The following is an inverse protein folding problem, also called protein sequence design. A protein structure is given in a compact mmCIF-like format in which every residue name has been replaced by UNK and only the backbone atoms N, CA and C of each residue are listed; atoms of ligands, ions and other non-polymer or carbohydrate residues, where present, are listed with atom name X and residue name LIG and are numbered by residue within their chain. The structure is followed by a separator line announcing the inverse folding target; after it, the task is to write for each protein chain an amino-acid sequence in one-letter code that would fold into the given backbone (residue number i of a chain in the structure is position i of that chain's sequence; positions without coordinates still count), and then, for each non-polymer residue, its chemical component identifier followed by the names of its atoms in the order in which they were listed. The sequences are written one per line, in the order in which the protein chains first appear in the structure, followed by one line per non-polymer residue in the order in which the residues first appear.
data_IF_457475062116
#
_entry.id   IF_457475062116
#
_cell.length_a   1.000
_cell.length_b   1.000
_cell.length_c   1.000
_cell.angle_alpha   90.00
_cell.angle_beta   90.00
_cell.angle_gamma   90.00
#
_symmetry.space_group_name_H-M   'P 1'
#
loop_
_entity.id
_entity.type
_entity.pdbx_description
1 polymer ?
#
# COMPACT_ATOMS: atom_id res chain seq x y z
N UNK A 1 -1.29 -23.21 -41.44
CA UNK A 1 -2.19 -22.82 -41.78
C UNK A 1 -3.10 -22.42 -40.06
N UNK A 2 -3.22 -23.33 -39.56
CA UNK A 2 -4.26 -22.95 -38.29
C UNK A 2 -3.84 -22.18 -37.36
N UNK A 3 -2.81 -21.29 -37.34
CA UNK A 3 -2.37 -20.51 -36.52
C UNK A 3 -2.98 -19.16 -37.14
N UNK A 4 -2.90 -19.30 -38.75
CA UNK A 4 -3.58 -18.03 -38.62
C UNK A 4 -5.29 -17.79 -38.36
N UNK A 5 -5.75 -18.25 -39.12
CA UNK A 5 -6.99 -19.44 -38.31
C UNK A 5 -7.50 -18.98 -36.92
N UNK A 6 -6.78 -19.69 -36.31
CA UNK A 6 -6.79 -19.30 -34.38
C UNK A 6 -6.54 -17.63 -34.31
N UNK A 7 -5.68 -17.43 -34.94
CA UNK A 7 -5.55 -15.80 -35.16
C UNK A 7 -6.45 -14.71 -35.31
N UNK A 8 -7.38 -15.46 -36.58
CA UNK A 8 -8.96 -14.70 -36.72
C UNK A 8 -9.74 -14.91 -36.09
N UNK A 9 -9.86 -16.35 -35.71
CA UNK A 9 -10.77 -16.66 -34.56
C UNK A 9 -10.87 -15.67 -33.26
N UNK A 10 -9.80 -15.67 -32.99
CA UNK A 10 -9.61 -14.41 -31.89
C UNK A 10 -9.38 -12.85 -31.78
N UNK A 11 -8.94 -12.31 -33.15
CA UNK A 11 -9.90 -11.50 -33.28
C UNK A 11 -11.19 -10.85 -33.86
N UNK A 12 -12.12 -11.42 -34.19
CA UNK A 12 -13.77 -11.90 -34.03
C UNK A 12 -13.61 -12.00 -32.47
N UNK A 13 -13.20 -12.52 -31.75
CA UNK A 13 -13.85 -12.74 -30.47
C UNK A 13 -13.08 -11.06 -29.88
N UNK A 14 -12.36 -10.53 -29.88
CA UNK A 14 -11.75 -9.94 -29.51
C UNK A 14 -12.57 -8.19 -29.76
N UNK A 15 -13.22 -8.51 -31.01
CA UNK A 15 -13.99 -7.19 -31.22
C UNK A 15 -15.43 -7.39 -30.50
N UNK A 16 -16.24 -8.32 -30.25
CA UNK A 16 -17.16 -8.54 -29.22
C UNK A 16 -16.76 -8.60 -27.88
N UNK A 17 -15.97 -8.34 -27.58
CA UNK A 17 -15.11 -8.32 -25.64
C UNK A 17 -15.47 -6.60 -25.62
N UNK A 18 -15.27 -5.82 -27.08
CA UNK A 18 -15.06 -4.74 -26.46
C UNK A 18 -16.27 -4.02 -26.43
N UNK A 19 -17.21 -4.42 -27.68
CA UNK A 19 -18.51 -3.72 -27.42
C UNK A 19 -19.49 -4.03 -26.40
N UNK A 20 -19.41 -4.82 -25.15
CA UNK A 20 -19.76 -4.99 -24.13
C UNK A 20 -18.84 -4.42 -22.70
N UNK A 21 -17.60 -4.69 -23.12
CA UNK A 21 -16.63 -3.40 -22.50
C UNK A 21 -17.54 -1.77 -22.14
N UNK A 22 -18.01 -1.31 -23.17
CA UNK A 22 -18.66 0.07 -23.54
C UNK A 22 -19.79 0.00 -22.68
N UNK A 23 -20.38 -1.01 -22.63
CA UNK A 23 -22.12 -0.34 -22.43
C UNK A 23 -22.13 -0.72 -20.35
N UNK A 24 -20.85 -0.72 -19.58
CA UNK A 24 -20.94 -0.62 -18.27
C UNK A 24 -20.52 0.95 -17.70
N UNK A 25 -19.62 1.49 -18.24
CA UNK A 25 -19.29 2.47 -17.46
C UNK A 25 -20.30 3.92 -17.61
N UNK A 26 -21.49 3.55 -17.06
CA UNK A 26 -22.50 4.94 -16.76
C UNK A 26 -23.36 4.57 -15.79
N UNK A 27 -23.11 4.76 -14.76
CA UNK A 27 -23.78 4.68 -13.81
C UNK A 27 -22.80 5.07 -12.07
N UNK A 28 -22.30 5.91 -11.55
CA UNK A 28 -22.49 6.82 -10.54
C UNK A 28 -21.38 8.21 -10.15
N UNK A 29 -22.03 9.11 -10.41
CA UNK A 29 -21.25 10.22 -9.58
C UNK A 29 -21.77 10.59 -8.47
N UNK A 30 -22.02 11.73 -7.57
CA UNK A 30 -22.25 12.53 -6.50
C UNK A 30 -22.11 11.57 -5.21
N UNK A 31 -20.65 12.27 -4.45
CA UNK A 31 -21.53 13.55 -3.34
C UNK A 31 -21.97 13.74 -2.62
N UNK A 32 -21.34 13.71 -1.33
CA UNK A 32 -21.88 14.70 -0.01
C UNK A 32 -20.60 14.85 0.88
N UNK A 33 -21.00 15.89 1.77
CA UNK A 33 -19.67 16.49 2.24
C UNK A 33 -19.94 16.83 3.91
N UNK A 34 -18.80 17.27 4.37
CA UNK A 34 -19.26 18.38 5.79
C UNK A 34 -19.96 17.63 7.33
N UNK A 35 -18.80 17.90 8.31
CA UNK A 35 -19.83 18.50 9.36
C UNK A 35 -18.74 18.93 10.78
N UNK A 36 -19.02 19.65 11.28
CA UNK A 36 -17.72 20.60 12.00
C UNK A 36 -18.09 20.66 13.52
N UNK A 37 -17.07 21.04 14.58
CA UNK A 37 -17.27 21.38 16.05
C UNK A 37 -18.09 20.22 16.99
N UNK A 38 -17.70 20.63 18.36
CA UNK A 38 -17.04 21.60 18.75
C UNK A 38 -16.06 21.20 20.26
N UNK A 39 -15.32 22.16 20.92
CA UNK A 39 -14.64 22.15 22.13
C UNK A 39 -14.87 22.15 23.60
N UNK A 40 -14.32 21.44 24.32
CA UNK A 40 -14.72 21.60 25.65
C UNK A 40 -13.71 20.97 27.03
N UNK A 41 -13.72 20.32 27.62
CA UNK A 41 -13.75 21.16 29.28
C UNK A 41 -12.28 21.64 29.79
N UNK A 42 -11.62 22.16 30.88
CA UNK A 42 -12.19 22.90 31.64
C UNK A 42 -10.96 24.45 31.91
N UNK A 43 -11.39 24.67 33.32
CA UNK A 43 -10.40 25.79 33.45
C UNK A 43 -10.33 25.60 35.21
N UNK A 44 -10.09 26.45 35.87
CA UNK A 44 -9.31 26.96 37.42
C UNK A 44 -8.56 25.72 38.71
N UNK A 45 -7.50 26.74 38.99
CA UNK A 45 -6.94 26.82 40.29
C UNK A 45 -6.11 27.96 40.48
N UNK A 46 -6.57 28.82 41.67
CA UNK A 46 -5.19 29.90 41.96
C UNK A 46 -5.34 30.35 43.50
N UNK A 47 -4.04 30.07 43.96
CA UNK A 47 -3.46 30.19 45.31
C UNK A 47 -3.67 31.49 45.89
N UNK A 48 -4.31 31.77 47.13
CA UNK A 48 -4.20 32.78 47.74
C UNK A 48 -4.24 32.72 49.24
N UNK A 49 -3.09 32.80 49.99
CA UNK A 49 -2.58 32.84 51.37
C UNK A 49 -3.44 32.42 52.52
N UNK A 50 -3.29 31.77 53.50
CA UNK A 50 -3.65 31.54 54.92
C UNK A 50 -2.38 31.79 55.46
N UNK A 51 -2.73 32.97 56.66
CA UNK A 51 -1.88 33.27 57.52
C UNK A 51 -2.15 31.93 58.53
N UNK A 52 -0.78 31.73 59.74
CA UNK A 52 -0.81 30.97 60.79
C UNK A 52 -1.11 31.75 62.05
N UNK A 53 -1.92 31.08 62.43
CA UNK A 53 -2.20 31.63 64.19
C UNK A 53 -1.09 31.76 64.91
N UNK A 54 -1.08 32.81 66.21
CA UNK A 54 -0.28 32.90 67.28
C UNK A 54 -0.62 32.15 68.65
N UNK A 55 -0.69 31.24 68.85
CA UNK A 55 -0.23 30.75 69.93
C UNK A 55 0.09 28.95 69.43
N UNK A 56 1.24 28.33 69.72
CA UNK A 56 1.97 27.50 69.87
C UNK A 56 2.60 26.85 70.48
N UNK A 57 2.50 25.60 71.79
CA UNK A 57 3.61 24.74 72.58
C UNK A 57 4.86 24.75 72.10
N UNK A 58 5.88 24.44 72.44
CA UNK A 58 7.19 23.99 71.87
C UNK A 58 7.12 22.49 71.02
N UNK A 59 6.19 21.77 71.76
CA UNK A 59 6.02 20.10 71.28
C UNK A 59 5.11 21.05 69.86
N UNK A 60 4.15 21.59 69.99
CA UNK A 60 3.45 21.75 68.13
C UNK A 60 4.34 22.33 67.23
N UNK A 61 5.03 23.61 68.22
CA UNK A 61 6.07 24.07 67.05
C UNK A 61 7.13 23.16 66.23
N UNK A 62 7.49 21.98 67.09
CA UNK A 62 8.92 20.84 66.97
C UNK A 62 8.02 20.30 65.47
N UNK A 63 6.32 19.54 65.77
CA UNK A 63 5.49 19.23 65.07
C UNK A 63 5.33 19.70 64.15
N UNK A 64 5.06 20.83 63.67
CA UNK A 64 4.98 21.76 62.78
C UNK A 64 6.03 22.20 61.94
N UNK A 65 7.27 22.02 62.10
CA UNK A 65 8.63 22.19 61.82
C UNK A 65 8.68 20.89 61.02
N UNK A 66 8.54 19.52 61.60
CA UNK A 66 8.59 17.96 61.04
C UNK A 66 7.39 17.88 59.65
N UNK A 67 6.17 18.44 60.29
CA UNK A 67 5.19 18.52 58.98
C UNK A 67 5.58 19.38 58.29
N UNK A 68 6.31 20.47 57.94
CA UNK A 68 6.61 21.25 57.00
C UNK A 68 7.60 21.00 56.46
N UNK A 69 8.64 20.19 57.00
CA UNK A 69 9.92 19.49 56.21
C UNK A 69 9.71 18.78 55.76
N UNK A 70 8.68 17.25 56.38
CA UNK A 70 8.09 16.60 54.91
C UNK A 70 6.87 17.10 54.00
N UNK A 71 6.22 18.13 54.37
CA UNK A 71 5.42 18.46 53.31
C UNK A 71 6.44 18.93 52.01
N UNK A 72 7.69 19.58 52.37
CA UNK A 72 8.88 20.27 51.65
C UNK A 72 9.05 18.91 50.60
N UNK A 73 9.58 17.59 51.78
CA UNK A 73 10.44 16.38 50.50
C UNK A 73 9.34 15.25 49.80
N UNK A 74 7.83 16.04 50.12
CA UNK A 74 6.95 15.58 49.34
C UNK A 74 6.36 16.41 47.99
N UNK A 75 7.32 17.68 48.00
CA UNK A 75 6.90 18.70 47.05
C UNK A 75 8.07 18.35 45.64
N UNK A 76 9.04 18.01 46.54
CA UNK A 76 10.41 18.01 46.01
C UNK A 76 10.52 16.71 45.11
N UNK A 77 9.79 15.48 45.38
CA UNK A 77 9.56 14.36 45.13
C UNK A 77 8.12 14.47 44.06
N UNK A 78 7.16 15.07 43.92
CA UNK A 78 5.99 15.40 42.81
C UNK A 78 6.80 16.32 41.73
N UNK A 79 7.61 16.92 42.38
CA UNK A 79 8.02 18.24 40.85
C UNK A 79 9.40 17.00 40.13
N UNK A 80 9.99 16.09 41.05
CA UNK A 80 10.26 14.85 40.48
C UNK A 80 9.69 14.06 39.63
N UNK A 81 8.66 13.61 40.38
CA UNK A 81 7.93 12.60 39.74
C UNK A 81 7.20 13.32 38.27
N UNK A 82 7.04 14.95 38.52
CA UNK A 82 6.27 15.24 37.26
C UNK A 82 7.75 15.44 36.05
N UNK A 83 8.97 15.20 36.24
CA UNK A 83 9.85 15.38 35.45
C UNK A 83 9.82 13.60 34.54
N UNK A 84 10.10 12.66 35.31
CA UNK A 84 9.96 11.74 35.18
C UNK A 84 9.32 11.21 34.38
N UNK A 85 7.14 11.24 34.93
CA UNK A 85 6.25 11.58 33.35
C UNK A 85 6.42 12.16 32.66
N UNK A 86 7.29 13.33 32.59
CA UNK A 86 7.40 14.02 31.43
C UNK A 86 8.24 13.50 30.34
N UNK A 87 9.44 12.62 30.87
CA UNK A 87 10.64 12.53 30.20
C UNK A 87 9.53 11.00 29.44
N UNK A 88 9.20 10.46 30.45
CA UNK A 88 8.66 8.68 29.90
C UNK A 88 7.53 8.59 28.41
N UNK A 89 6.86 10.27 28.68
CA UNK A 89 6.00 10.60 27.48
C UNK A 89 6.72 11.25 26.51
N UNK A 90 7.48 11.58 26.54
CA UNK A 90 8.50 11.95 25.66
C UNK A 90 9.11 10.64 25.24
N UNK A 91 9.46 9.93 25.82
CA UNK A 91 10.14 8.70 25.19
C UNK A 91 8.73 7.82 24.67
N UNK A 92 7.83 7.72 25.00
CA UNK A 92 6.36 7.06 24.16
C UNK A 92 5.81 7.58 23.16
N UNK A 93 6.08 9.43 23.16
CA UNK A 93 6.05 9.93 21.23
C UNK A 93 7.22 9.90 20.84
N UNK A 94 8.51 9.50 21.34
CA UNK A 94 9.64 9.09 20.25
C UNK A 94 8.91 7.91 19.53
N UNK A 95 8.53 6.44 20.23
CA UNK A 95 8.55 5.13 20.17
C UNK A 95 7.37 4.90 19.21
N UNK A 96 6.10 6.35 19.65
CA UNK A 96 4.70 6.46 18.85
C UNK A 96 5.43 6.69 17.18
N UNK A 97 6.10 7.91 16.99
CA UNK A 97 6.25 8.32 15.61
C UNK A 97 7.17 7.48 15.20
N UNK A 98 7.76 7.03 15.75
CA UNK A 98 8.88 6.03 14.40
C UNK A 98 7.80 4.86 14.39
N UNK A 99 6.70 4.57 15.08
CA UNK A 99 5.91 3.43 14.80
C UNK A 99 5.25 4.15 13.10
N UNK A 100 4.75 4.79 13.68
CA UNK A 100 3.65 5.58 12.64
C UNK A 100 4.08 6.13 11.23
N UNK A 101 5.46 6.99 11.52
CA UNK A 101 6.17 7.60 10.18
C UNK A 101 6.39 6.48 9.78
N UNK A 102 7.31 5.78 10.03
CA UNK A 102 7.88 4.53 9.00
C UNK A 102 6.83 3.77 7.88
N UNK A 103 5.98 3.44 8.63
CA UNK A 103 4.51 2.65 7.89
C UNK A 103 4.15 3.40 6.48
N UNK A 104 3.72 4.73 7.15
CA UNK A 104 2.85 5.94 6.77
C UNK A 104 4.26 6.34 5.38
N UNK A 105 5.32 6.35 5.75
CA UNK A 105 6.39 6.55 4.96
C UNK A 105 6.35 5.54 3.86
N UNK A 106 6.36 4.64 4.04
CA UNK A 106 6.76 3.23 3.14
C UNK A 106 5.76 3.90 2.11
N UNK A 107 4.58 4.02 2.23
CA UNK A 107 3.00 3.69 1.72
C UNK A 107 3.10 4.95 1.14
N UNK A 108 3.68 6.15 1.39
CA UNK A 108 3.14 7.54 0.32
C UNK A 108 4.39 6.72 -0.33
N UNK A 109 6.10 6.77 -0.43
CA UNK A 109 6.95 6.52 -1.09
C UNK A 109 6.09 5.02 -1.81
N UNK A 110 5.69 4.19 -1.97
CA UNK A 110 5.00 2.92 -2.60
C UNK A 110 3.71 4.02 -3.76
N UNK A 111 2.87 4.81 -2.94
CA UNK A 111 1.83 5.47 -3.74
C UNK A 111 2.02 6.29 -5.21
N UNK A 112 3.72 6.85 -4.36
CA UNK A 112 4.73 7.55 -5.33
C UNK A 112 5.05 7.13 -6.90
N UNK A 113 5.99 5.47 -6.16
CA UNK A 113 6.10 5.10 -7.12
C UNK A 113 5.02 4.27 -8.24
N UNK A 114 3.91 3.71 -7.61
CA UNK A 114 2.56 3.97 -8.57
C UNK A 114 2.44 4.77 -9.44
N UNK A 115 2.28 6.22 -9.25
CA UNK A 115 2.48 7.21 -9.86
C UNK A 115 3.27 7.79 -10.80
N UNK A 116 4.69 7.30 -10.66
CA UNK A 116 6.12 7.04 -11.08
C UNK A 116 5.56 6.28 -11.64
N UNK A 117 5.50 5.00 -12.47
CA UNK A 117 5.38 3.86 -13.19
C UNK A 117 4.02 4.05 -14.33
N UNK A 118 3.02 4.83 -13.74
CA UNK A 118 2.02 5.19 -14.87
C UNK A 118 2.34 6.45 -15.64
N UNK A 119 3.26 7.29 -15.46
CA UNK A 119 3.79 8.06 -16.27
C UNK A 119 4.87 7.46 -16.90
N UNK A 120 5.33 6.40 -16.58
CA UNK A 120 7.33 5.79 -17.10
C UNK A 120 7.27 4.77 -16.16
N UNK A 121 6.78 3.49 -16.73
CA UNK A 121 7.13 2.29 -16.09
C UNK A 121 8.42 1.86 -15.51
N UNK A 122 9.31 1.93 -16.72
CA UNK A 122 11.05 2.01 -16.23
C UNK A 122 11.49 2.61 -15.10
N UNK A 123 10.89 3.84 -15.28
CA UNK A 123 11.43 4.63 -13.78
C UNK A 123 10.84 4.64 -13.00
N UNK A 124 9.69 4.07 -13.23
CA UNK A 124 8.56 3.56 -12.07
C UNK A 124 8.90 2.50 -11.25
N UNK A 125 9.57 1.30 -11.87
CA UNK A 125 10.38 -0.19 -11.40
C UNK A 125 11.26 0.77 -10.46
N UNK A 126 12.27 1.11 -11.38
CA UNK A 126 13.36 2.17 -10.86
C UNK A 126 13.49 2.93 -9.49
N UNK A 127 12.33 3.37 -9.58
CA UNK A 127 12.17 4.27 -7.90
C UNK A 127 11.85 3.32 -7.06
N UNK A 128 10.96 2.33 -6.85
CA UNK A 128 10.67 1.59 -6.57
C UNK A 128 11.82 0.56 -5.86
N UNK A 129 12.72 0.00 -6.97
CA UNK A 129 13.86 -0.59 -6.20
C UNK A 129 14.92 -0.01 -5.65
N UNK A 130 15.27 1.14 -6.01
CA UNK A 130 16.15 2.42 -5.44
C UNK A 130 15.63 2.44 -4.00
N UNK A 131 14.27 2.74 -3.78
CA UNK A 131 14.08 2.90 -2.09
C UNK A 131 13.46 1.52 -1.41
N UNK A 132 14.05 0.00 -1.93
CA UNK A 132 13.76 -1.14 -1.07
C UNK A 132 12.53 -1.00 -0.94
N UNK A 133 11.59 -0.58 -1.87
CA UNK A 133 10.13 -1.11 -2.16
C UNK A 133 9.47 -2.13 -2.49
N UNK A 134 10.50 -2.29 -3.51
CA UNK A 134 10.65 -3.74 -4.54
C UNK A 134 11.71 -4.57 -4.75
N UNK A 135 11.96 -6.12 -4.94
CA UNK A 135 13.33 -6.27 -5.05
C UNK A 135 12.97 -6.58 -6.68
N UNK A 136 14.72 -6.62 -7.05
CA UNK A 136 14.93 -7.02 -8.56
C UNK A 136 15.11 -7.92 -8.76
N UNK A 137 14.28 -8.36 -8.72
CA UNK A 137 14.02 -9.79 -9.02
C UNK A 137 12.04 -10.18 -9.67
N UNK A 138 12.44 -10.58 -10.65
CA UNK A 138 11.29 -11.04 -12.29
C UNK A 138 10.08 -11.29 -10.94
N UNK A 139 10.04 -11.78 -9.86
CA UNK A 139 8.84 -12.64 -9.36
C UNK A 139 8.11 -11.27 -8.32
N UNK A 140 9.16 -10.58 -7.82
CA UNK A 140 8.65 -9.90 -6.92
C UNK A 140 8.13 -8.68 -7.91
N UNK A 141 8.45 -8.03 -8.93
CA UNK A 141 7.83 -7.41 -10.18
C UNK A 141 6.41 -7.87 -10.80
N UNK A 142 6.57 -9.00 -11.07
CA UNK A 142 5.25 -9.82 -11.33
C UNK A 142 4.35 -9.64 -10.31
N UNK A 143 4.28 -9.84 -9.40
CA UNK A 143 3.16 -9.94 -8.28
C UNK A 143 3.26 -8.73 -7.80
N UNK A 144 4.12 -7.43 -8.10
CA UNK A 144 3.42 -6.09 -7.70
C UNK A 144 2.26 -5.70 -9.23
N UNK A 145 3.20 -5.97 -10.27
CA UNK A 145 2.32 -5.88 -11.60
C UNK A 145 0.75 -6.43 -11.31
N UNK A 146 0.44 -7.90 -10.79
CA UNK A 146 -0.31 -8.74 -10.88
C UNK A 146 -1.86 -8.26 -9.88
N UNK A 147 -0.90 -7.86 -8.81
CA UNK A 147 -1.52 -7.02 -7.38
C UNK A 147 -2.43 -6.07 -8.61
N UNK A 148 -1.80 -5.40 -9.32
CA UNK A 148 -2.45 -4.29 -9.90
C UNK A 148 -2.84 -2.67 -9.36
N UNK A 149 -3.00 -2.75 -8.29
CA UNK A 149 -3.52 -2.15 -7.17
C UNK A 149 -2.88 -0.60 -7.34
N UNK A 150 -4.00 0.58 -8.09
CA UNK A 150 -3.46 1.70 -8.43
C UNK A 150 -2.51 1.76 -9.45
N UNK A 151 -2.53 0.86 -10.08
CA UNK A 151 -1.81 0.76 -11.85
C UNK A 151 -2.38 1.01 -12.76
N UNK A 152 -2.05 1.80 -13.92
CA UNK A 152 -3.19 1.56 -15.11
C UNK A 152 -2.51 0.39 -15.88
N UNK A 153 -3.76 -0.40 -16.37
CA UNK A 153 -3.77 -1.66 -16.68
C UNK A 153 -3.03 -1.78 -18.52
N UNK A 154 -2.88 -0.34 -18.35
CA UNK A 154 -2.63 0.07 -20.31
C UNK A 154 -0.73 -0.28 -19.94
N UNK A 155 -0.11 0.65 -19.08
CA UNK A 155 1.05 0.98 -18.93
C UNK A 155 1.74 -0.15 -18.35
N UNK A 156 0.96 -0.94 -17.54
CA UNK A 156 1.36 -2.81 -17.45
C UNK A 156 1.40 -3.53 -18.66
N UNK A 157 0.33 -3.33 -19.51
CA UNK A 157 0.91 -4.32 -20.91
C UNK A 157 2.23 -3.89 -22.05
N UNK A 158 2.01 -2.53 -21.79
CA UNK A 158 3.13 -1.68 -22.25
C UNK A 158 4.97 -1.98 -21.92
N UNK A 159 4.85 -1.84 -20.03
CA UNK A 159 5.75 -2.75 -19.53
C UNK A 159 6.21 -4.39 -19.90
N UNK A 160 5.31 -4.98 -20.21
CA UNK A 160 5.14 -6.55 -19.92
C UNK A 160 5.61 -7.16 -21.35
N UNK A 161 5.38 -6.16 -22.75
CA UNK A 161 5.33 -6.22 -24.01
C UNK A 161 6.91 -5.78 -24.38
N UNK A 162 8.02 -5.20 -23.75
CA UNK A 162 9.20 -4.77 -24.07
C UNK A 162 9.20 -5.80 -24.50
N UNK A 163 11.09 -5.50 -25.21
CA UNK A 163 11.77 -6.87 -25.44
C UNK A 163 12.97 -7.08 -24.87
N UNK A 164 13.25 -6.28 -23.77
CA UNK A 164 14.26 -5.96 -23.13
C UNK A 164 14.60 -7.74 -21.82
N UNK A 165 15.62 -7.90 -21.61
CA UNK A 165 15.53 -9.99 -21.78
C UNK A 165 15.08 -9.35 -19.78
N UNK A 166 14.80 -8.42 -18.94
CA UNK A 166 14.31 -8.61 -17.61
C UNK A 166 12.81 -8.05 -17.92
N UNK A 167 12.57 -8.02 -18.67
CA UNK A 167 11.11 -7.78 -19.13
C UNK A 167 10.25 -9.04 -19.64
N UNK A 168 11.16 -9.79 -20.52
CA UNK A 168 10.43 -10.92 -20.78
C UNK A 168 10.43 -11.82 -19.78
N UNK A 169 11.29 -11.75 -18.17
CA UNK A 169 11.67 -12.65 -16.97
C UNK A 169 10.18 -12.60 -16.60
N UNK A 170 10.12 -11.21 -16.40
CA UNK A 170 8.88 -10.30 -15.24
C UNK A 170 7.32 -10.97 -16.11
N UNK A 171 7.43 -11.12 -17.83
CA UNK A 171 6.12 -11.36 -18.24
C UNK A 171 5.78 -13.23 -18.23
N UNK A 172 7.16 -14.03 -18.20
CA UNK A 172 7.04 -15.23 -17.72
C UNK A 172 6.95 -15.69 -16.65
N UNK A 173 7.16 -15.09 -15.58
CA UNK A 173 6.83 -15.06 -14.12
C UNK A 173 5.09 -14.51 -13.81
N UNK A 174 5.10 -13.44 -14.52
CA UNK A 174 3.86 -12.88 -14.65
C UNK A 174 2.76 -13.56 -15.17
N UNK A 175 2.92 -14.66 -16.07
CA UNK A 175 1.93 -15.74 -16.61
C UNK A 175 1.88 -16.56 -15.52
N UNK A 176 2.75 -16.81 -14.91
CA UNK A 176 2.83 -18.12 -13.86
C UNK A 176 2.31 -17.77 -13.04
N UNK A 177 1.78 -16.61 -12.33
CA UNK A 177 0.73 -16.06 -11.72
C UNK A 177 -0.63 -16.62 -12.01
N UNK A 178 -0.74 -16.94 -13.16
CA UNK A 178 -2.22 -17.29 -13.45
C UNK A 178 -2.52 -18.52 -13.49
N UNK A 179 -3.33 -19.04 -12.73
CA UNK A 179 -3.92 -20.69 -12.59
C UNK A 179 -4.95 -20.79 -13.36
N UNK A 180 -4.30 -21.40 -14.96
CA UNK A 180 -5.05 -22.23 -16.03
C UNK A 180 -5.44 -23.19 -15.91
N UNK A 181 -5.17 -24.32 -15.07
CA UNK A 181 -5.81 -25.90 -14.27
C UNK A 181 -7.12 -25.85 -14.56
N UNK A 182 -8.13 -26.64 -15.09
CA UNK A 182 -9.19 -26.77 -15.45
C UNK A 182 -10.48 -25.64 -15.94
N UNK A 183 -9.62 -24.99 -16.67
CA UNK A 183 -10.24 -23.66 -17.72
C UNK A 183 -10.13 -23.65 -18.86
N UNK A 184 -11.29 -23.75 -19.59
CA UNK A 184 -10.89 -23.72 -21.09
C UNK A 184 -10.32 -22.95 -21.40
N UNK A 185 -9.71 -22.60 -22.94
CA UNK A 185 -9.15 -21.48 -23.42
C UNK A 185 -9.56 -19.90 -23.61
N UNK A 186 -11.15 -19.93 -23.87
CA UNK A 186 -11.33 -18.88 -23.47
C UNK A 186 -11.95 -18.05 -21.93
N UNK A 187 -11.75 -19.31 -21.00
CA UNK A 187 -11.75 -18.70 -19.87
C UNK A 187 -10.27 -18.21 -19.41
N UNK A 188 -9.41 -19.14 -19.46
CA UNK A 188 -7.72 -18.68 -19.02
C UNK A 188 -7.70 -17.42 -20.24
N UNK A 189 -7.78 -16.64 -21.10
CA UNK A 189 -7.50 -15.82 -21.94
C UNK A 189 -8.57 -14.63 -21.84
N UNK A 190 -9.88 -15.34 -21.07
CA UNK A 190 -10.81 -13.76 -20.40
C UNK A 190 -9.60 -13.45 -19.34
N UNK A 191 -9.14 -14.46 -17.98
CA UNK A 191 -8.55 -14.47 -16.86
C UNK A 191 -7.18 -13.87 -17.21
N UNK A 192 -6.54 -13.62 -18.14
CA UNK A 192 -5.51 -13.01 -18.85
C UNK A 192 -5.55 -11.80 -19.50
N UNK A 193 -6.44 -11.90 -19.90
CA UNK A 193 -6.57 -10.38 -20.58
C UNK A 193 -7.14 -9.25 -19.49
N UNK A 194 -7.63 -9.65 -18.34
CA UNK A 194 -8.05 -9.00 -17.53
C UNK A 194 -7.19 -8.48 -16.32
N UNK A 195 -6.27 -9.18 -16.37
CA UNK A 195 -5.30 -8.67 -15.38
C UNK A 195 -4.37 -6.93 -16.01
N UNK A 196 -4.34 -6.76 -17.29
CA UNK A 196 -3.68 -5.73 -17.98
C UNK A 196 -4.70 -5.43 -19.32
N UNK A 197 -4.19 -4.47 -20.31
CA UNK A 197 -4.67 -3.96 -21.57
C UNK A 197 -3.87 -4.65 -22.62
N UNK A 198 -4.30 -5.49 -23.09
CA UNK A 198 -3.37 -5.19 -24.83
C UNK A 198 -2.91 -4.49 -25.26
N UNK A 199 -1.29 -3.97 -25.69
CA UNK A 199 -0.63 -3.15 -26.57
C UNK A 199 -1.46 -3.16 -27.65
N UNK A 200 -0.79 -1.80 -28.99
CA UNK A 200 -1.10 -1.74 -30.07
C UNK A 200 -0.40 -2.65 -31.05
N UNK A 201 0.94 -2.59 -30.67
CA UNK A 201 1.89 -3.09 -31.82
C UNK A 201 2.09 -4.57 -31.80
N UNK A 202 1.88 -5.25 -32.90
CA UNK A 202 1.83 -6.69 -33.05
C UNK A 202 2.71 -7.74 -32.66
N UNK A 203 4.11 -6.85 -32.48
CA UNK A 203 5.30 -7.87 -31.82
C UNK A 203 4.97 -7.78 -30.57
N UNK A 204 4.28 -6.74 -29.55
CA UNK A 204 4.30 -6.97 -28.47
C UNK A 204 3.17 -8.12 -27.71
N UNK A 205 1.93 -7.73 -28.75
CA UNK A 205 0.97 -8.99 -28.37
C UNK A 205 1.50 -10.15 -28.46
N UNK A 206 2.27 -10.32 -29.86
CA UNK A 206 3.25 -11.75 -30.20
C UNK A 206 3.39 -12.48 -29.10
N UNK A 207 4.77 -11.57 -28.30
CA UNK A 207 5.12 -12.59 -27.08
C UNK A 207 4.42 -12.74 -25.98
N UNK A 208 3.35 -12.22 -25.45
CA UNK A 208 1.93 -12.16 -24.21
C UNK A 208 1.54 -13.43 -24.94
N UNK A 209 1.20 -13.40 -26.35
CA UNK A 209 0.48 -14.88 -26.51
C UNK A 209 1.26 -16.01 -27.01
N UNK A 210 2.41 -15.84 -26.76
CA UNK A 210 3.32 -17.20 -27.11
C UNK A 210 3.26 -17.75 -25.40
N UNK A 211 4.07 -16.77 -24.94
CA UNK A 211 3.90 -16.76 -22.88
C UNK A 211 2.30 -17.46 -22.32
N UNK A 212 1.32 -17.14 -22.92
CA UNK A 212 0.35 -17.14 -22.54
C UNK A 212 -0.25 -18.97 -23.19
N UNK A 213 0.18 -18.82 -24.34
CA UNK A 213 0.13 -20.31 -24.66
C UNK A 213 0.55 -21.75 -24.48
N UNK A 214 2.11 -21.15 -24.01
CA UNK A 214 3.10 -21.96 -23.58
C UNK A 214 2.85 -22.52 -22.20
N UNK A 215 2.22 -21.57 -21.44
CA UNK A 215 1.59 -21.42 -19.90
C UNK A 215 0.37 -22.80 -19.76
N UNK A 216 -0.55 -22.39 -20.79
CA UNK A 216 -1.82 -22.76 -20.98
C UNK A 216 -1.68 -24.14 -21.20
N UNK A 217 -1.04 -24.69 -22.18
CA UNK A 217 -0.14 -26.30 -22.72
C UNK A 217 0.50 -27.15 -21.58
N UNK A 218 0.95 -25.93 -20.33
CA UNK A 218 1.99 -26.60 -19.41
C UNK A 218 0.73 -26.93 -18.61
N UNK A 219 -0.49 -26.08 -18.34
CA UNK A 219 -1.47 -26.27 -16.92
C UNK A 219 -2.47 -27.23 -17.48
N UNK A 220 -2.77 -27.80 -19.17
CA UNK A 220 -3.49 -28.18 -20.27
C UNK A 220 -3.20 -29.55 -20.23
N UNK A 221 -1.97 -30.13 -20.03
CA UNK A 221 -1.62 -31.49 -20.98
C UNK A 221 -2.78 -32.48 -21.44
N UNK A 222 -2.65 -32.53 -22.80
CA UNK A 222 -3.44 -32.88 -23.54
C UNK A 222 -4.67 -32.53 -24.33
N UNK A 223 -5.08 -31.07 -23.97
CA UNK A 223 -6.04 -30.14 -24.51
C UNK A 223 -5.53 -29.82 -26.07
N UNK A 224 -4.28 -29.67 -26.14
CA UNK A 224 -3.97 -29.68 -27.55
C UNK A 224 -2.63 -30.65 -27.61
N UNK A 225 -2.67 -30.95 -29.46
CA UNK A 225 -1.55 -31.85 -29.77
C UNK A 225 -0.91 -31.28 -31.11
N UNK A 226 0.35 -30.44 -30.76
CA UNK A 226 0.99 -30.12 -31.82
C UNK A 226 1.74 -31.14 -32.71
N UNK A 227 0.85 -30.68 -34.03
CA UNK A 227 0.95 -31.47 -35.08
C UNK A 227 1.41 -30.98 -36.36
#
# INVERSE_FOLDING_TARGET
MQALDMMLQLNKQKQAAAAAAAAVTLQHEEDESSHDFPFLVCAVFSPSCVSVPEDLSPEERDELSNIRRRKRELLDDIERLKFEIAEVMTEIEQLTCVGESKTTQRNKQIAMGRKKFNMDPKKGIQFLLENDLLQHTPEEVSQFLYKGEGLNKTVIGDYLGEREDFNLKVLSAFVELHEFADLNLVQALRQFLWSFRLPGEAQKIDRMMESFASRYCQCNPGVFQST
#
